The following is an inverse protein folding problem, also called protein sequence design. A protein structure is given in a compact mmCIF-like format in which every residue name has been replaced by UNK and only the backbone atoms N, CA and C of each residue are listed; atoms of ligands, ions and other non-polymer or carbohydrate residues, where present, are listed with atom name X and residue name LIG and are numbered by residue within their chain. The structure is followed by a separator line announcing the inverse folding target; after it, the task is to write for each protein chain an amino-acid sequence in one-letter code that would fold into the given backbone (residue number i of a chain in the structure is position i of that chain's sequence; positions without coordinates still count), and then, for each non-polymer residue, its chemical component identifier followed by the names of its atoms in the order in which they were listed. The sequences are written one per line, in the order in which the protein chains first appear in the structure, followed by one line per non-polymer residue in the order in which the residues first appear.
data_IF_836783705792
#
_entry.id   IF_836783705792
#
_cell.length_a   1.000
_cell.length_b   1.000
_cell.length_c   1.000
_cell.angle_alpha   90.00
_cell.angle_beta   90.00
_cell.angle_gamma   90.00
#
_symmetry.space_group_name_H-M   'P 1'
#
loop_
_entity.id
_entity.type
_entity.pdbx_description
1 polymer ?
#
# COMPACT_ATOMS: atom_id res chain seq x y z
N UNK A 1 -14.53 5.01 -10.79
CA UNK A 1 -14.03 6.13 -11.09
C UNK A 1 -14.94 7.37 -10.30
N UNK A 2 -16.43 7.78 -10.26
CA UNK A 2 -17.34 8.66 -9.85
C UNK A 2 -17.25 8.36 -7.95
N UNK A 3 -17.36 7.08 -7.80
CA UNK A 3 -17.87 6.70 -6.27
C UNK A 3 -15.89 6.38 -5.88
N UNK A 4 -15.27 6.16 -6.50
CA UNK A 4 -13.97 5.56 -5.92
C UNK A 4 -12.51 5.73 -6.74
N UNK A 5 -12.09 6.79 -6.97
CA UNK A 5 -11.42 7.21 -8.13
C UNK A 5 -9.60 6.71 -8.12
N UNK A 6 -9.65 6.99 -6.67
CA UNK A 6 -8.11 6.80 -5.95
C UNK A 6 -7.95 4.97 -6.10
N UNK A 7 -8.95 4.21 -5.99
CA UNK A 7 -8.53 3.04 -6.54
C UNK A 7 -8.10 2.70 -7.70
N UNK A 8 -8.13 3.40 -8.62
CA UNK A 8 -7.85 3.49 -9.97
C UNK A 8 -6.70 4.00 -10.06
N UNK A 9 -6.35 5.43 -9.71
CA UNK A 9 -4.74 6.04 -8.87
C UNK A 9 -3.76 5.23 -8.55
N UNK A 10 -3.97 4.49 -7.48
CA UNK A 10 -3.53 3.59 -6.92
C UNK A 10 -3.29 1.82 -6.73
N UNK A 11 -4.23 1.75 -7.48
CA UNK A 11 -4.76 0.10 -7.53
C UNK A 11 -5.38 -0.21 -6.71
N UNK A 12 -5.92 -1.31 -7.32
CA UNK A 12 -6.87 -2.17 -6.51
C UNK A 12 -6.61 -3.49 -6.43
N UNK A 13 -6.95 -4.32 -5.98
CA UNK A 13 -6.38 -5.75 -5.87
C UNK A 13 -7.91 -6.72 -4.75
N UNK A 14 -8.91 -7.26 -6.03
CA UNK A 14 -9.49 -7.92 -4.88
C UNK A 14 -8.82 -9.20 -4.81
N UNK A 15 -8.70 -9.64 -3.44
CA UNK A 15 -7.57 -10.82 -3.78
C UNK A 15 -8.93 -12.18 -2.77
N UNK A 16 -10.19 -11.89 -2.40
CA UNK A 16 -10.92 -12.44 -1.76
C UNK A 16 -11.97 -13.35 -3.08
N UNK A 17 -13.09 -12.68 -4.12
CA UNK A 17 -14.10 -12.73 -4.95
C UNK A 17 -13.43 -13.17 -6.11
N UNK A 18 -13.16 -11.97 -6.46
CA UNK A 18 -13.10 -11.45 -8.78
C UNK A 18 -11.99 -12.03 -9.00
N UNK A 19 -10.93 -11.97 -8.22
CA UNK A 19 -9.36 -12.16 -8.14
C UNK A 19 -9.27 -10.70 -8.94
N UNK A 20 -9.96 -10.14 -9.41
CA UNK A 20 -9.91 -8.49 -10.27
C UNK A 20 -8.59 -8.10 -10.00
N UNK A 21 -7.01 -7.96 -10.85
CA UNK A 21 -6.43 -7.02 -10.35
C UNK A 21 -6.16 -5.26 -11.48
N UNK A 22 -6.12 -4.48 -11.02
CA UNK A 22 -5.62 -2.80 -11.67
C UNK A 22 -4.35 -2.29 -11.82
N UNK A 23 -4.13 -2.58 -12.31
CA UNK A 23 -2.14 -2.23 -12.37
C UNK A 23 -2.43 -0.02 -11.65
N UNK A 24 -1.56 -0.25 -10.63
CA UNK A 24 -1.40 1.35 -10.13
C UNK A 24 -1.02 1.82 -11.46
N UNK A 25 -1.43 3.49 -11.41
CA UNK A 25 -1.12 4.18 -12.00
C UNK A 25 0.39 5.11 -11.86
N UNK A 26 0.00 5.31 -10.01
CA UNK A 26 0.93 5.45 -9.75
C UNK A 26 1.50 4.59 -8.76
N UNK A 27 3.31 4.65 -8.70
CA UNK A 27 3.79 4.00 -7.89
C UNK A 27 5.29 5.07 -7.01
N UNK A 28 4.91 4.71 -5.50
CA UNK A 28 6.10 5.82 -5.24
C UNK A 28 6.54 4.84 -3.91
N UNK A 29 7.92 4.88 -4.11
CA UNK A 29 8.77 3.69 -3.47
C UNK A 29 10.32 4.52 -2.76
N UNK A 30 10.38 4.40 -1.23
CA UNK A 30 12.02 5.28 -1.05
C UNK A 30 12.59 3.85 -1.11
N UNK A 31 14.02 3.85 -1.10
CA UNK A 31 14.88 2.88 -1.12
C UNK A 31 16.47 3.52 -0.17
N UNK A 32 16.81 2.70 0.41
CA UNK A 32 17.84 2.62 1.38
C UNK A 32 18.99 2.09 0.26
N UNK A 33 20.29 2.64 0.01
CA UNK A 33 20.96 1.90 -0.40
C UNK A 33 22.28 2.09 0.41
N UNK A 34 23.45 0.77 0.15
CA UNK A 34 24.60 0.63 0.94
C UNK A 34 24.02 0.70 2.72
N UNK A 35 23.24 -0.47 3.07
CA UNK A 35 22.60 0.00 4.22
C UNK A 35 23.42 -0.46 5.25
N UNK A 36 23.87 0.08 6.30
CA UNK A 36 24.81 -0.58 7.73
C UNK A 36 24.03 -1.00 8.95
N UNK A 37 23.87 -2.10 9.42
CA UNK A 37 23.05 -1.86 10.59
C UNK A 37 23.59 -1.63 12.24
N UNK A 38 22.86 -1.16 12.71
CA UNK A 38 23.32 -0.41 13.95
C UNK A 38 22.57 -1.30 14.91
N UNK A 39 23.29 -1.81 15.86
CA UNK A 39 23.33 -2.39 17.40
C UNK A 39 23.36 -1.34 18.49
N UNK A 40 22.13 -1.29 19.35
CA UNK A 40 22.10 -0.55 20.83
C UNK A 40 22.20 -1.44 21.82
N UNK A 41 22.98 -1.23 22.90
CA UNK A 41 22.93 -2.25 23.96
C UNK A 41 22.43 -0.86 25.20
N UNK A 42 21.98 -1.70 26.57
CA UNK A 42 21.00 -1.04 26.97
C UNK A 42 21.43 -1.67 28.67
N UNK A 43 21.56 -1.02 30.04
CA UNK A 43 21.58 -2.16 31.15
C UNK A 43 20.76 -1.45 32.02
N UNK A 44 19.97 -1.84 32.29
CA UNK A 44 18.98 -1.83 33.64
C UNK A 44 19.85 -2.39 34.70
N UNK A 45 20.10 -1.21 35.80
CA UNK A 45 20.60 -1.81 36.99
C UNK A 45 19.55 -1.16 38.16
N UNK A 46 18.97 -1.89 38.91
CA UNK A 46 18.27 -1.69 40.26
C UNK A 46 18.82 -0.55 41.04
N UNK A 47 18.10 0.36 41.91
CA UNK A 47 18.18 1.28 42.57
C UNK A 47 19.16 0.84 43.74
N UNK A 48 19.20 -0.38 44.60
CA UNK A 48 19.96 -1.12 45.44
C UNK A 48 20.24 -2.70 44.81
N UNK A 49 21.21 -3.32 45.20
CA UNK A 49 21.55 -4.63 45.09
C UNK A 49 20.56 -5.54 45.93
N UNK A 50 19.38 -5.90 45.57
CA UNK A 50 18.18 -6.60 46.20
C UNK A 50 18.83 -7.84 46.92
N UNK A 51 19.75 -8.24 45.98
CA UNK A 51 20.14 -9.88 46.13
C UNK A 51 21.22 -9.66 47.17
N UNK A 52 22.27 -9.24 47.04
CA UNK A 52 23.54 -8.78 47.66
C UNK A 52 22.91 -8.07 49.40
N UNK A 53 21.79 -7.17 49.03
CA UNK A 53 21.87 -6.86 50.32
C UNK A 53 20.47 -7.67 51.14
N UNK A 54 20.65 -9.11 50.69
CA UNK A 54 19.91 -9.65 51.20
C UNK A 54 18.09 -9.65 51.42
N UNK A 55 17.69 -8.71 50.80
CA UNK A 55 16.31 -8.13 50.42
C UNK A 55 15.76 -9.23 49.87
N UNK A 56 16.05 -9.96 48.84
CA UNK A 56 15.79 -11.37 48.05
C UNK A 56 16.89 -12.58 48.02
N UNK A 57 16.59 -13.17 47.96
CA UNK A 57 16.79 -14.81 47.79
C UNK A 57 17.99 -14.75 46.65
N UNK A 58 18.98 -15.52 46.82
CA UNK A 58 19.59 -15.62 45.02
C UNK A 58 18.72 -16.69 44.28
N UNK A 59 18.40 -16.01 42.99
CA UNK A 59 17.36 -16.92 41.84
C UNK A 59 17.86 -17.93 41.51
N UNK A 60 17.69 -19.35 42.33
CA UNK A 60 18.16 -20.36 41.58
C UNK A 60 17.55 -21.72 40.59
N UNK A 61 17.30 -20.88 39.82
CA UNK A 61 15.74 -21.09 38.91
C UNK A 61 15.54 -20.03 37.90
N UNK A 62 15.51 -20.32 36.51
CA UNK A 62 15.19 -19.42 35.41
C UNK A 62 13.59 -18.65 35.51
N UNK A 63 12.98 -19.05 36.29
CA UNK A 63 11.43 -18.69 36.22
C UNK A 63 11.89 -17.71 37.41
N UNK A 64 12.49 -17.64 38.59
CA UNK A 64 12.10 -16.72 39.34
C UNK A 64 13.42 -15.57 39.05
N UNK A 65 14.26 -15.93 38.60
CA UNK A 65 15.40 -15.13 37.75
C UNK A 65 14.34 -14.26 36.61
N UNK A 66 13.70 -14.69 35.89
CA UNK A 66 12.95 -13.83 34.57
C UNK A 66 12.24 -13.12 35.68
N UNK A 67 11.18 -13.70 36.69
CA UNK A 67 9.99 -12.48 37.47
C UNK A 67 11.33 -11.54 38.13
N UNK A 68 12.12 -11.90 38.37
CA UNK A 68 12.80 -10.63 39.16
C UNK A 68 13.53 -9.93 38.47
N UNK A 69 13.91 -10.28 36.89
CA UNK A 69 14.15 -9.02 35.85
C UNK A 69 13.18 -8.13 35.56
N UNK A 70 11.61 -9.03 35.61
CA UNK A 70 10.41 -7.94 34.94
C UNK A 70 10.44 -7.17 35.86
N UNK A 71 10.13 -7.41 37.32
CA UNK A 71 10.40 -6.58 38.57
C UNK A 71 11.31 -5.64 39.01
N UNK A 72 12.54 -5.79 38.05
CA UNK A 72 13.33 -4.81 37.97
C UNK A 72 14.68 -5.04 39.24
N UNK A 73 14.37 -6.31 39.86
CA UNK A 73 15.21 -6.23 41.20
C UNK A 73 16.44 -6.83 41.13
N UNK A 74 16.98 -6.84 39.72
CA UNK A 74 18.30 -7.46 39.04
C UNK A 74 19.01 -6.49 38.34
N UNK A 75 20.37 -7.13 37.59
CA UNK A 75 20.92 -6.16 36.99
C UNK A 75 20.26 -6.55 35.60
N UNK A 76 19.51 -6.54 34.76
CA UNK A 76 19.30 -6.95 32.74
C UNK A 76 20.28 -5.94 31.81
N UNK A 77 20.87 -6.42 31.64
CA UNK A 77 21.51 -6.34 30.10
C UNK A 77 20.92 -6.58 29.06
N UNK A 78 20.32 -5.53 28.46
CA UNK A 78 19.88 -5.57 27.22
C UNK A 78 21.14 -5.89 26.07
N UNK A 79 21.83 -6.83 25.33
CA UNK A 79 23.20 -6.45 24.45
C UNK A 79 22.58 -6.51 22.80
N UNK A 80 23.02 -5.75 22.10
CA UNK A 80 22.85 -5.78 20.49
C UNK A 80 21.65 -5.51 20.08
N UNK A 81 20.89 -4.64 21.29
CA UNK A 81 19.02 -4.97 20.05
C UNK A 81 19.25 -4.18 19.05
N UNK A 82 18.02 -4.00 18.51
CA UNK A 82 18.08 -2.89 17.49
C UNK A 82 17.90 -1.79 17.32
N UNK A 83 19.57 -1.43 17.12
CA UNK A 83 20.30 0.46 17.14
C UNK A 83 19.30 1.22 15.90
N UNK A 84 18.74 0.91 14.67
CA UNK A 84 18.51 1.44 13.72
C UNK A 84 19.47 1.30 12.52
N UNK A 85 19.33 1.76 11.45
CA UNK A 85 20.40 2.05 10.28
C UNK A 85 20.94 3.30 9.96
N UNK A 86 22.12 2.91 9.07
CA UNK A 86 22.75 3.90 8.43
C UNK A 86 22.73 3.60 6.93
N UNK A 87 22.43 4.65 6.31
CA UNK A 87 21.98 4.52 4.57
C UNK A 87 23.73 5.26 4.40
N UNK A 88 24.63 4.61 3.69
CA UNK A 88 25.37 5.51 3.88
C UNK A 88 25.71 5.89 1.96
N UNK A 89 24.77 4.78 1.36
CA UNK A 89 24.59 5.23 -0.39
C UNK A 89 23.45 5.58 -0.41
N UNK A 90 22.91 6.74 0.68
CA UNK A 90 21.48 7.39 0.52
C UNK A 90 20.66 6.91 0.75
N UNK A 91 19.64 8.12 0.26
CA UNK A 91 17.88 7.20 0.66
C UNK A 91 17.36 8.05 -0.98
N UNK A 92 16.79 6.84 -1.72
CA UNK A 92 16.19 7.41 -2.68
C UNK A 92 14.59 7.58 -2.73
N UNK A 93 14.03 8.37 -2.71
CA UNK A 93 12.46 8.01 -3.04
C UNK A 93 12.25 8.69 -4.42
N UNK A 94 11.62 7.64 -5.51
CA UNK A 94 11.38 7.94 -6.72
C UNK A 94 9.63 7.12 -6.72
N UNK A 95 9.25 8.56 -7.26
CA UNK A 95 7.92 8.17 -8.20
C UNK A 95 7.83 7.97 -9.64
N UNK A 96 6.71 7.08 -9.68
CA UNK A 96 6.59 7.21 -11.28
C UNK A 96 5.54 7.30 -11.58
N UNK A 97 4.49 7.96 -13.09
CA UNK A 97 3.45 8.08 -12.95
C UNK A 97 3.32 7.26 -15.00
N UNK A 98 2.47 6.11 -14.61
CA UNK A 98 2.42 5.28 -15.55
C UNK A 98 1.62 5.36 -16.91
N UNK A 99 2.02 5.99 -17.91
CA UNK A 99 0.44 6.93 -18.80
C UNK A 99 -0.13 5.75 -19.53
N UNK A 100 0.83 4.43 -20.17
CA UNK A 100 0.43 3.04 -20.51
C UNK A 100 -1.26 2.77 -19.71
N UNK A 101 -1.06 2.56 -18.30
CA UNK A 101 -2.16 2.55 -17.33
C UNK A 101 -3.47 3.17 -17.30
N UNK A 102 -2.73 4.62 -17.65
CA UNK A 102 -3.96 5.55 -18.11
C UNK A 102 -4.72 5.36 -19.32
N UNK A 103 -4.01 4.50 -20.32
CA UNK A 103 -4.44 4.14 -21.69
C UNK A 103 -5.34 3.18 -21.39
N UNK A 104 -5.74 1.98 -20.96
CA UNK A 104 -6.14 1.03 -20.58
C UNK A 104 -7.20 0.87 -20.15
N UNK A 105 -7.71 2.45 -20.05
CA UNK A 105 -8.77 2.59 -18.66
C UNK A 105 -10.09 2.69 -20.27
N UNK A 106 -11.06 2.40 -19.98
CA UNK A 106 -12.22 2.57 -21.09
C UNK A 106 -13.81 3.01 -20.04
N UNK A 107 -14.32 3.46 -20.64
CA UNK A 107 -15.89 3.58 -20.05
C UNK A 107 -16.89 2.78 -21.20
N UNK A 108 -16.87 1.66 -21.39
CA UNK A 108 -17.48 0.88 -22.28
C UNK A 108 -16.60 0.92 -24.15
N UNK A 109 -17.64 1.70 -24.76
CA UNK A 109 -17.39 1.45 -25.81
C UNK A 109 -17.57 3.11 -26.24
N UNK A 110 -17.71 4.07 -25.60
CA UNK A 110 -17.91 5.29 -25.54
C UNK A 110 -16.44 5.81 -25.66
N UNK A 111 -16.12 6.98 -26.95
CA UNK A 111 -15.01 7.26 -26.75
C UNK A 111 -15.00 8.34 -26.30
N UNK A 112 -15.93 9.18 -26.19
CA UNK A 112 -16.34 10.26 -25.51
C UNK A 112 -16.26 10.48 -23.84
N UNK A 113 -16.84 9.54 -23.34
CA UNK A 113 -16.99 9.03 -21.84
C UNK A 113 -15.63 8.12 -21.40
N UNK A 114 -15.02 7.42 -22.24
CA UNK A 114 -13.63 7.07 -22.26
C UNK A 114 -12.65 8.37 -22.30
N UNK A 115 -12.34 9.02 -22.98
CA UNK A 115 -12.06 10.29 -22.86
C UNK A 115 -11.57 10.58 -21.84
N UNK A 116 -12.90 11.45 -21.10
CA UNK A 116 -13.65 12.16 -19.60
C UNK A 116 -12.68 11.34 -18.78
N UNK A 117 -13.26 10.03 -18.61
CA UNK A 117 -12.59 9.18 -17.52
C UNK A 117 -10.98 9.06 -17.88
N UNK A 118 -10.23 9.17 -18.72
CA UNK A 118 -8.74 9.36 -19.01
C UNK A 118 -8.24 10.38 -18.23
N UNK A 119 -8.66 11.29 -19.02
CA UNK A 119 -8.43 12.94 -18.52
C UNK A 119 -8.52 13.18 -17.27
N UNK A 120 -9.60 12.71 -16.31
CA UNK A 120 -10.16 12.96 -14.81
C UNK A 120 -8.77 11.87 -13.93
N UNK A 121 -9.08 10.80 -14.66
CA UNK A 121 -7.59 9.78 -13.65
C UNK A 121 -6.51 10.84 -13.77
N UNK A 122 -6.10 10.90 -15.40
CA UNK A 122 -4.69 11.67 -15.57
C UNK A 122 -4.50 13.16 -14.51
N UNK A 123 -5.28 13.64 -14.03
CA UNK A 123 -5.52 14.93 -13.45
C UNK A 123 -5.28 14.52 -12.14
N UNK A 124 -6.00 14.02 -11.05
CA UNK A 124 -5.75 13.45 -9.96
C UNK A 124 -4.30 12.78 -10.03
N UNK A 125 -3.70 11.94 -10.97
CA UNK A 125 -2.83 11.15 -10.79
C UNK A 125 -1.59 12.13 -11.15
N UNK A 126 -1.90 13.56 -11.80
CA UNK A 126 -0.57 14.86 -11.89
C UNK A 126 -0.65 14.89 -10.55
N UNK A 127 -1.64 15.67 -9.86
CA UNK A 127 -2.23 15.89 -8.36
C UNK A 127 -1.16 15.63 -7.79
N UNK A 128 -1.84 13.99 -7.74
CA UNK A 128 -0.96 13.04 -6.56
C UNK A 128 0.65 12.90 -6.74
N UNK A 129 1.14 13.27 -8.02
CA UNK A 129 2.47 13.28 -8.28
C UNK A 129 3.13 13.95 -8.56
N UNK A 130 2.76 15.18 -8.43
CA UNK A 130 3.46 16.63 -8.07
C UNK A 130 3.50 16.80 -6.78
N UNK A 131 2.42 16.59 -5.70
CA UNK A 131 2.30 16.66 -4.71
C UNK A 131 3.71 16.36 -3.84
N UNK A 132 4.10 17.27 -2.75
CA UNK A 132 5.39 16.24 -2.12
C UNK A 132 4.81 16.50 -0.94
N UNK A 133 4.47 14.87 -0.42
CA UNK A 133 4.31 14.43 0.80
C UNK A 133 5.71 15.07 1.74
N UNK A 134 5.40 14.74 3.28
CA UNK A 134 5.90 15.25 4.34
C UNK A 134 6.91 13.95 4.41
N UNK A 135 7.57 14.06 4.74
CA UNK A 135 9.10 13.44 5.01
C UNK A 135 9.11 12.79 5.92
N UNK A 136 8.00 12.94 7.19
CA UNK A 136 7.67 12.44 8.21
C UNK A 136 7.10 10.61 7.92
N UNK A 137 7.79 10.13 8.25
CA UNK A 137 7.29 8.30 8.20
C UNK A 137 6.99 7.49 9.44
N UNK A 138 7.50 7.97 10.33
CA UNK A 138 7.78 6.84 11.61
C UNK A 138 8.66 7.60 12.54
N UNK A 139 8.31 7.84 13.85
CA UNK A 139 8.76 8.45 14.88
C UNK A 139 10.45 7.90 14.75
N UNK A 140 11.25 8.67 14.85
CA UNK A 140 12.68 8.55 14.48
C UNK A 140 13.40 8.19 12.82
N UNK A 141 12.68 8.43 11.68
CA UNK A 141 12.77 8.85 10.95
C UNK A 141 12.06 9.70 10.11
N UNK A 142 12.63 10.81 9.74
CA UNK A 142 12.23 12.35 9.11
C UNK A 142 13.29 12.20 7.90
N UNK A 143 12.86 12.06 6.94
CA UNK A 143 13.61 12.42 5.59
C UNK A 143 13.64 13.88 5.03
N UNK A 144 14.80 14.33 4.74
CA UNK A 144 14.84 15.44 4.16
C UNK A 144 15.23 15.44 2.72
N UNK A 145 14.93 16.47 1.64
CA UNK A 145 15.92 16.56 0.29
C UNK A 145 17.36 16.61 0.96
N UNK A 146 18.54 16.47 -0.16
CA UNK A 146 19.75 16.66 0.00
C UNK A 146 19.66 17.96 -0.27
N UNK A 147 20.00 19.47 -0.10
CA UNK A 147 20.14 20.52 -1.05
C UNK A 147 21.10 20.07 -2.08
N UNK A 148 22.02 19.39 -2.10
CA UNK A 148 23.38 19.19 -3.23
C UNK A 148 22.69 18.40 -4.53
N UNK A 149 21.31 17.67 -3.82
CA UNK A 149 20.63 16.57 -4.59
C UNK A 149 19.39 16.74 -5.30
N UNK A 150 18.93 18.10 -6.18
CA UNK A 150 17.53 18.23 -6.71
C UNK A 150 17.20 17.37 -7.11
N UNK A 151 15.30 17.64 -6.93
CA UNK A 151 14.49 16.61 -7.35
C UNK A 151 15.13 16.58 -8.64
N UNK A 152 14.47 15.42 -9.34
CA UNK A 152 14.92 15.02 -10.95
C UNK A 152 13.87 14.81 -11.33
N UNK A 153 13.04 15.88 -12.10
CA UNK A 153 11.88 15.10 -12.99
C UNK A 153 12.25 15.29 -14.28
N UNK A 154 11.54 13.96 -15.10
CA UNK A 154 11.55 13.64 -16.24
C UNK A 154 10.78 13.06 -16.94
N UNK A 155 10.49 13.24 -18.47
CA UNK A 155 9.31 12.49 -19.07
C UNK A 155 10.05 11.59 -19.76
N UNK A 156 10.07 9.74 -19.63
CA UNK A 156 10.39 8.63 -20.55
C UNK A 156 9.83 8.17 -21.32
N UNK A 157 10.43 8.43 -22.51
CA UNK A 157 9.83 8.02 -23.97
C UNK A 157 9.79 6.58 -24.00
N UNK A 158 8.89 5.93 -24.72
CA UNK A 158 9.08 4.47 -25.19
C UNK A 158 10.97 4.09 -26.05
N UNK A 159 11.36 5.27 -26.63
CA UNK A 159 12.48 4.82 -26.67
C UNK A 159 13.65 5.09 -25.84
N UNK A 160 13.11 5.50 -24.83
CA UNK A 160 14.15 5.31 -23.51
C UNK A 160 14.73 6.77 -23.45
N UNK A 161 14.14 7.72 -24.21
CA UNK A 161 14.91 9.43 -24.24
C UNK A 161 14.20 10.11 -23.11
N UNK A 162 14.61 10.39 -22.27
CA UNK A 162 14.62 11.56 -21.17
C UNK A 162 14.60 12.70 -20.81
N UNK A 163 13.82 13.64 -20.98
CA UNK A 163 12.98 14.64 -21.15
C UNK A 163 12.82 15.61 -19.95
N UNK A 164 13.59 16.76 -19.15
CA UNK A 164 13.32 17.58 -18.29
C UNK A 164 11.03 17.48 -18.32
N UNK A 165 10.55 17.14 -17.66
CA UNK A 165 9.28 17.90 -17.17
C UNK A 165 9.31 18.99 -16.65
N UNK A 166 7.92 19.96 -16.83
CA UNK A 166 7.72 21.58 -16.82
C UNK A 166 6.48 21.28 -15.86
N UNK A 167 6.06 20.48 -15.56
CA UNK A 167 4.35 20.34 -14.95
C UNK A 167 4.54 20.58 -13.46
N UNK A 168 4.21 21.88 -13.27
CA UNK A 168 3.70 22.10 -11.62
C UNK A 168 2.81 21.94 -10.97
N UNK A 169 2.94 21.51 -9.57
CA UNK A 169 1.70 21.19 -8.82
C UNK A 169 0.78 21.74 -9.26
N UNK A 170 0.53 23.23 -8.88
CA UNK A 170 -0.37 23.95 -9.90
C UNK A 170 -0.82 24.09 -10.87
N UNK A 171 -0.20 23.84 -12.07
CA UNK A 171 -0.72 23.09 -12.82
C UNK A 171 -1.55 22.58 -13.08
N UNK A 172 -0.72 21.09 -12.64
CA UNK A 172 -1.76 20.02 -12.44
C UNK A 172 -2.97 20.11 -11.37
N UNK A 173 -3.29 20.48 -10.57
CA UNK A 173 -4.56 21.04 -10.01
C UNK A 173 -5.49 21.78 -11.13
N UNK A 174 -4.84 22.92 -11.32
CA UNK A 174 -5.90 23.57 -12.25
C UNK A 174 -6.45 22.79 -13.35
N UNK A 175 -5.64 21.34 -14.43
CA UNK A 175 -5.99 20.70 -14.93
C UNK A 175 -6.73 19.57 -14.52
N UNK A 176 -6.47 19.41 -13.44
CA UNK A 176 -7.52 18.16 -12.61
C UNK A 176 -8.98 18.60 -12.01
N UNK A 177 -9.21 20.13 -11.86
CA UNK A 177 -9.98 20.60 -11.59
C UNK A 177 -10.78 20.97 -12.96
N UNK A 178 -10.87 21.24 -13.87
CA UNK A 178 -11.17 21.28 -15.34
C UNK A 178 -11.63 20.18 -15.64
N UNK A 179 -10.63 19.02 -15.49
CA UNK A 179 -11.28 17.62 -15.91
C UNK A 179 -12.15 16.70 -14.93
N UNK A 180 -12.29 17.04 -13.57
CA UNK A 180 -13.41 17.10 -12.54
C UNK A 180 -14.49 17.77 -12.72
N UNK A 181 -14.83 18.76 -13.23
CA UNK A 181 -16.03 19.27 -13.94
C UNK A 181 -16.75 18.42 -15.20
N UNK A 182 -16.18 18.46 -16.06
CA UNK A 182 -16.26 17.80 -16.97
C UNK A 182 -16.64 16.12 -17.03
N UNK A 183 -16.04 15.71 -15.88
CA UNK A 183 -16.02 14.49 -15.53
C UNK A 183 -17.64 13.68 -15.19
N UNK A 184 -18.06 14.52 -14.11
CA UNK A 184 -19.22 15.05 -12.97
C UNK A 184 -18.58 13.88 -12.28
N UNK A 185 -17.98 14.79 -11.02
CA UNK A 185 -17.43 13.85 -9.55
C UNK A 185 -18.85 13.02 -9.11
N UNK A 186 -19.00 11.75 -8.62
CA UNK A 186 -20.55 11.00 -7.70
C UNK A 186 -20.81 11.91 -6.69
N UNK A 187 -21.66 12.29 -6.78
CA UNK A 187 -22.14 12.86 -5.13
C UNK A 187 -21.98 11.61 -3.94
N UNK A 188 -21.57 12.47 -2.61
CA UNK A 188 -20.72 11.60 -1.35
C UNK A 188 -22.56 10.83 -1.00
N UNK A 189 -22.02 9.66 -0.41
CA UNK A 189 -23.29 9.02 -0.47
C UNK A 189 -23.08 8.14 1.40
N UNK A 190 -24.33 8.54 1.93
CA UNK A 190 -24.33 8.07 3.45
C UNK A 190 -24.52 7.15 3.27
N UNK A 191 -24.29 5.81 3.43
CA UNK A 191 -24.96 4.15 3.39
C UNK A 191 -24.57 3.92 4.55
N UNK A 192 -25.90 3.44 5.56
CA UNK A 192 -26.48 2.50 6.91
C UNK A 192 -25.55 1.10 6.55
N UNK A 193 -24.90 0.91 7.58
CA UNK A 193 -24.40 -0.65 8.09
C UNK A 193 -25.89 -1.49 8.02
N UNK A 194 -25.29 -2.21 7.32
CA UNK A 194 -26.98 -3.59 7.14
C UNK A 194 -26.58 -4.38 7.77
N UNK A 195 -27.22 -4.73 8.55
CA UNK A 195 -26.41 -6.51 9.73
C UNK A 195 -26.90 -6.98 8.99
N UNK A 196 -28.18 -7.76 8.65
CA UNK A 196 -28.46 -8.27 8.34
C UNK A 196 -27.80 -8.91 6.51
N UNK A 197 -27.63 -8.12 5.89
CA UNK A 197 -26.36 -8.19 4.58
C UNK A 197 -25.00 -8.52 5.29
N UNK A 198 -24.47 -8.25 6.16
CA UNK A 198 -23.16 -8.93 6.90
C UNK A 198 -23.51 -10.01 7.42
N UNK A 199 -24.03 -10.53 8.01
CA UNK A 199 -25.24 -12.16 8.27
C UNK A 199 -24.71 -13.15 7.49
N UNK A 200 -25.69 -12.26 6.07
CA UNK A 200 -25.91 -13.20 4.93
C UNK A 200 -24.43 -13.51 4.36
N UNK A 201 -23.70 -12.50 4.22
CA UNK A 201 -22.42 -12.41 3.64
C UNK A 201 -21.40 -13.45 4.47
N UNK A 202 -21.65 -13.39 5.65
CA UNK A 202 -20.84 -13.98 6.55
C UNK A 202 -20.69 -15.44 6.42
N UNK A 203 -22.51 -15.89 6.50
CA UNK A 203 -22.98 -17.23 5.69
C UNK A 203 -22.41 -18.33 3.88
N UNK A 204 -22.00 -17.36 3.70
CA UNK A 204 -20.95 -17.41 1.90
C UNK A 204 -22.81 -17.04 0.96
N UNK A 205 -22.62 -16.31 0.40
CA UNK A 205 -23.20 -16.73 -0.87
C UNK A 205 -22.78 -17.67 -1.71
N UNK A 206 -22.89 -18.91 -1.19
CA UNK A 206 -23.12 -20.32 -1.55
C UNK A 206 -22.77 -19.99 -2.94
N UNK A 207 -21.96 -20.81 -3.77
CA UNK A 207 -21.44 -21.44 -5.30
C UNK A 207 -23.41 -21.52 -5.93
N UNK A 208 -23.94 -20.45 -6.15
CA UNK A 208 -24.25 -20.37 -7.33
C UNK A 208 -24.20 -20.49 -8.95
N UNK A 209 -22.85 -20.90 -8.82
CA UNK A 209 -22.37 -22.20 -9.79
C UNK A 209 -23.54 -22.89 -9.92
N UNK A 210 -24.80 -23.31 -9.73
CA UNK A 210 -25.62 -24.28 -10.53
C UNK A 210 -24.83 -25.17 -11.39
N UNK A 211 -24.10 -26.09 -11.04
CA UNK A 211 -23.29 -27.30 -12.04
C UNK A 211 -24.47 -27.57 -13.18
N UNK A 212 -24.48 -26.78 -14.10
CA UNK A 212 -25.78 -27.87 -15.10
C UNK A 212 -25.44 -29.40 -14.74
N UNK A 213 -26.59 -30.07 -14.18
CA UNK A 213 -26.29 -31.27 -14.26
C UNK A 213 -26.22 -31.73 -15.78
N UNK A 214 -25.61 -32.20 -16.28
CA UNK A 214 -25.50 -33.32 -17.00
C UNK A 214 -25.77 -33.63 -17.73
N UNK A 215 -27.58 -33.49 -18.63
CA UNK A 215 -28.49 -34.53 -18.85
C UNK A 215 -27.89 -35.27 -19.74
N UNK A 216 -27.97 -36.65 -18.46
CA UNK A 216 -27.02 -38.07 -19.86
C UNK A 216 -28.39 -38.24 -20.90
N UNK A 217 -27.08 -37.73 -22.00
CA UNK A 217 -27.71 -38.49 -23.46
C UNK A 217 -28.47 -39.64 -23.78
N UNK A 218 -29.22 -39.33 -23.84
CA UNK A 218 -30.08 -41.10 -23.76
C UNK A 218 -29.41 -41.96 -24.82
N UNK A 219 -29.16 -42.80 -25.02
CA UNK A 219 -28.03 -43.51 -25.51
C UNK A 219 -29.11 -44.18 -27.02
N UNK A 220 -28.69 -44.40 -28.33
CA UNK A 220 -29.56 -43.96 -29.70
C UNK A 220 -29.02 -45.76 -29.91
N UNK A 221 -30.23 -46.30 -29.52
CA UNK A 221 -30.23 -47.55 -29.71
C UNK A 221 -30.18 -47.50 -31.30
N UNK A 222 -29.06 -47.85 -32.52
CA UNK A 222 -29.15 -48.21 -33.67
C UNK A 222 -30.46 -49.19 -34.02
N UNK A 223 -30.80 -49.62 -35.38
CA UNK A 223 -31.53 -50.56 -35.99
C UNK A 223 -32.98 -49.52 -36.50
N UNK A 224 -33.67 -49.57 -37.68
CA UNK A 224 -33.26 -50.50 -38.63
C UNK A 224 -33.42 -49.93 -39.83
N UNK A 225 -32.92 -50.38 -41.24
CA UNK A 225 -33.87 -50.05 -42.37
C UNK A 225 -35.24 -49.85 -42.33
N UNK A 226 -35.66 -48.96 -43.70
CA UNK A 226 -35.91 -49.06 -44.64
C UNK A 226 -35.67 -47.75 -45.78
#
# INVERSE_FOLDING_TARGET
AKLAPTSLVFGVWDSRDTQAKLPRVIASTIRAYNVRKLTRSAQFNPAIEYVNEQLLEEPTDKATKDAYSERGFIHVPATRSHGGVIADGGILRTATLGLAAVRLLHAGKDAVRTLALRRYILGLSLVAFTHNPSGYLRQGCILVLNPDKPVEFVEVYPTGDRKPCTITHESALEFATEAAEAFGVGESKTVPFDKDKAKADVKGEGDTKTKGKKSKKPAAEGSKNV
#
